data_IF_255483670138
#
_entry.id   IF_255483670138
#
_cell.length_a   1.000
_cell.length_b   1.000
_cell.length_c   1.000
_cell.angle_alpha   90.00
_cell.angle_beta   90.00
_cell.angle_gamma   90.00
#
_symmetry.space_group_name_H-M   'P 1'
#
loop_
_entity.id
_entity.type
_entity.pdbx_description
1 polymer ?
#
# COMPACT_ATOMS: atom_id res chain seq x y z
N UNK A 1 -26.87 62.67 19.36
CA UNK A 1 -25.46 63.23 20.39
C UNK A 1 -24.51 62.53 20.28
N UNK A 2 -23.47 63.33 19.06
CA UNK A 2 -22.88 63.24 18.20
C UNK A 2 -21.44 63.04 18.56
N UNK A 3 -20.26 62.91 18.46
CA UNK A 3 -18.94 63.01 17.44
C UNK A 3 -18.01 61.88 17.51
N UNK A 4 -17.64 61.38 16.46
CA UNK A 4 -16.18 62.46 15.22
C UNK A 4 -15.02 62.35 16.67
N UNK A 5 -13.63 62.28 15.96
CA UNK A 5 -13.44 62.29 14.62
C UNK A 5 -11.69 61.31 14.56
N UNK A 6 -11.20 61.16 13.46
CA UNK A 6 -9.68 61.03 12.90
C UNK A 6 -8.83 60.93 13.25
N UNK A 7 -7.69 60.86 12.06
CA UNK A 7 -6.68 61.23 11.86
C UNK A 7 -5.54 60.42 12.62
N UNK A 8 -3.99 60.72 12.34
CA UNK A 8 -3.66 59.82 10.70
C UNK A 8 -1.77 59.92 11.01
N UNK A 9 -1.80 59.24 10.29
CA UNK A 9 0.48 59.01 9.88
C UNK A 9 1.53 58.38 9.67
N UNK A 10 2.30 58.66 8.39
CA UNK A 10 2.93 58.47 7.69
C UNK A 10 4.50 57.85 7.87
N UNK A 11 4.57 57.13 7.22
CA UNK A 11 5.86 56.95 7.04
C UNK A 11 7.55 56.63 7.86
N UNK A 12 8.31 55.96 6.80
CA UNK A 12 9.67 55.94 6.99
C UNK A 12 10.39 54.52 7.58
N UNK A 13 11.02 53.59 6.54
CA UNK A 13 12.67 53.41 6.44
C UNK A 13 12.90 52.68 7.79
N UNK A 14 13.83 51.18 7.26
CA UNK A 14 15.03 51.39 8.10
C UNK A 14 15.59 50.15 7.12
N UNK A 15 17.37 49.75 6.30
CA UNK A 15 17.82 49.27 5.58
C UNK A 15 18.29 48.14 6.13
N UNK A 16 19.05 47.25 4.71
CA UNK A 16 19.36 46.22 4.96
C UNK A 16 20.93 46.13 5.57
N UNK A 17 21.80 44.56 5.14
CA UNK A 17 22.77 44.14 4.39
C UNK A 17 22.80 42.68 4.16
N UNK A 18 22.76 42.08 2.79
CA UNK A 18 23.66 41.27 2.20
C UNK A 18 24.75 40.12 2.66
N UNK A 19 24.96 39.25 1.70
CA UNK A 19 25.77 38.38 1.60
C UNK A 19 25.46 37.14 0.48
N UNK A 20 25.61 37.78 -0.85
CA UNK A 20 25.53 36.51 -2.01
C UNK A 20 27.25 36.88 -2.51
N UNK A 21 27.90 35.41 -2.77
CA UNK A 21 29.05 35.05 -3.36
C UNK A 21 29.04 34.15 -4.36
N UNK A 22 29.76 34.47 -5.79
CA UNK A 22 29.65 33.90 -6.71
C UNK A 22 30.80 32.86 -6.24
N UNK A 23 31.51 31.71 -7.65
CA UNK A 23 32.32 31.57 -8.40
C UNK A 23 31.76 30.90 -10.08
N UNK A 24 32.94 30.93 -10.93
CA UNK A 24 32.80 31.16 -12.12
C UNK A 24 33.81 29.74 -13.06
N UNK A 25 32.98 29.58 -14.28
CA UNK A 25 33.91 29.38 -15.50
C UNK A 25 33.05 28.80 -16.52
N UNK A 26 32.42 29.30 -17.54
CA UNK A 26 33.38 28.97 -18.78
C UNK A 26 33.98 27.70 -19.60
N UNK A 27 33.45 27.85 -20.70
CA UNK A 27 33.12 28.11 -22.34
C UNK A 27 33.10 26.56 -23.21
N UNK A 28 32.04 27.42 -24.23
CA UNK A 28 32.17 26.41 -25.47
C UNK A 28 32.93 26.42 -26.70
N UNK A 29 32.62 25.28 -27.31
CA UNK A 29 32.91 25.81 -28.82
C UNK A 29 32.44 24.24 -29.83
N UNK A 30 31.61 24.51 -30.32
CA UNK A 30 30.80 23.39 -31.97
C UNK A 30 32.09 23.65 -32.89
N UNK A 31 32.33 22.99 -33.91
CA UNK A 31 32.76 23.57 -35.39
C UNK A 31 31.71 22.45 -36.13
N UNK A 32 31.56 22.89 -36.96
CA UNK A 32 30.61 22.15 -38.10
C UNK A 32 31.75 22.74 -39.34
N UNK A 33 32.18 21.80 -40.30
CA UNK A 33 32.27 21.86 -41.60
C UNK A 33 31.84 20.42 -42.56
N UNK A 34 31.30 21.67 -43.88
CA UNK A 34 30.78 19.90 -45.40
C UNK A 34 31.86 19.88 -45.95
N UNK A 35 31.95 19.20 -47.09
CA UNK A 35 31.80 19.25 -48.74
C UNK A 35 32.51 18.19 -49.33
N UNK A 36 31.30 17.22 -50.53
CA UNK A 36 31.26 16.18 -50.93
C UNK A 36 32.83 15.64 -51.99
N UNK A 37 31.88 14.96 -52.47
CA UNK A 37 32.52 14.19 -53.86
C UNK A 37 32.83 12.48 -54.38
N UNK A 38 32.09 12.15 -54.66
CA UNK A 38 31.83 10.75 -56.12
C UNK A 38 32.42 9.54 -55.91
N UNK A 39 31.21 8.53 -56.32
CA UNK A 39 31.40 7.53 -56.70
C UNK A 39 32.44 6.57 -57.26
N UNK A 40 32.42 5.10 -57.06
CA UNK A 40 32.37 3.95 -57.39
C UNK A 40 33.50 2.70 -57.19
N UNK A 41 32.51 1.85 -57.08
CA UNK A 41 33.02 0.28 -56.90
C UNK A 41 33.84 -0.63 -56.59
N UNK A 42 33.21 -2.19 -56.07
CA UNK A 42 33.62 -3.32 -55.53
C UNK A 42 34.75 -3.55 -55.03
N UNK A 43 34.51 -4.52 -54.15
CA UNK A 43 35.21 -5.90 -53.97
C UNK A 43 34.46 -6.60 -52.66
N UNK A 44 33.71 -7.60 -52.60
CA UNK A 44 33.73 -8.64 -51.83
C UNK A 44 34.21 -8.93 -51.39
N UNK A 45 34.22 -9.07 -49.70
CA UNK A 45 34.94 -9.96 -48.90
C UNK A 45 33.51 -10.33 -48.04
N UNK A 46 33.46 -12.03 -48.00
CA UNK A 46 33.06 -12.71 -47.28
C UNK A 46 33.01 -13.37 -45.94
N UNK A 47 32.67 -12.43 -44.57
CA UNK A 47 32.87 -12.82 -43.61
C UNK A 47 31.53 -13.68 -43.36
N UNK A 48 31.63 -15.25 -42.93
CA UNK A 48 30.57 -16.06 -42.93
C UNK A 48 30.91 -15.91 -41.00
N UNK A 49 29.40 -14.73 -40.75
CA UNK A 49 29.25 -14.90 -39.18
C UNK A 49 28.55 -16.12 -39.27
N UNK A 50 29.17 -17.45 -38.25
CA UNK A 50 28.29 -17.98 -37.74
C UNK A 50 27.48 -17.78 -36.64
N UNK A 51 26.38 -17.50 -37.14
CA UNK A 51 25.27 -17.45 -36.56
C UNK A 51 24.89 -18.14 -35.13
N UNK A 52 25.15 -18.33 -33.81
CA UNK A 52 24.91 -18.74 -32.93
C UNK A 52 23.70 -18.91 -32.66
N UNK A 53 22.32 -20.16 -33.24
CA UNK A 53 21.71 -20.29 -33.02
C UNK A 53 21.26 -20.45 -31.80
N UNK A 54 21.01 -19.26 -31.29
CA UNK A 54 19.99 -19.78 -29.37
C UNK A 54 18.92 -20.60 -29.63
N UNK A 55 19.12 -21.82 -29.03
CA UNK A 55 18.35 -23.12 -28.91
C UNK A 55 17.48 -22.02 -27.79
N UNK A 56 16.11 -21.44 -28.92
CA UNK A 56 14.98 -21.37 -27.99
C UNK A 56 14.03 -22.74 -27.87
N UNK A 57 14.62 -23.56 -26.96
CA UNK A 57 14.37 -24.74 -26.22
C UNK A 57 12.84 -23.84 -25.64
N UNK A 58 11.94 -24.59 -26.74
CA UNK A 58 10.13 -23.76 -25.82
C UNK A 58 10.56 -24.44 -24.44
N UNK A 59 10.05 -23.27 -23.62
CA UNK A 59 10.60 -23.30 -22.11
C UNK A 59 8.70 -23.60 -21.73
N UNK A 60 8.03 -24.94 -22.15
CA UNK A 60 6.81 -25.21 -21.63
C UNK A 60 6.82 -25.40 -20.25
N UNK A 61 8.17 -25.65 -19.82
CA UNK A 61 8.38 -25.70 -18.09
C UNK A 61 7.95 -24.55 -17.09
N UNK A 62 8.30 -23.33 -18.23
CA UNK A 62 7.80 -21.63 -17.63
C UNK A 62 6.32 -21.25 -17.32
N UNK A 63 5.73 -22.02 -18.48
CA UNK A 63 3.74 -22.00 -18.33
C UNK A 63 3.39 -23.00 -17.02
N UNK A 64 4.08 -23.69 -16.70
CA UNK A 64 3.39 -24.18 -15.37
C UNK A 64 3.74 -24.40 -14.31
N UNK A 65 3.72 -23.20 -13.92
CA UNK A 65 3.79 -21.71 -12.43
C UNK A 65 2.00 -21.94 -12.82
N UNK A 66 1.67 -23.10 -11.91
CA UNK A 66 0.66 -23.69 -11.37
C UNK A 66 -0.26 -21.94 -10.77
N UNK A 67 -1.18 -21.17 -11.82
CA UNK A 67 -2.33 -20.86 -10.87
C UNK A 67 -3.18 -21.27 -10.03
N UNK A 68 -2.35 -21.73 -9.33
CA UNK A 68 -2.96 -22.56 -8.03
C UNK A 68 -2.64 -21.19 -6.74
N UNK A 69 -3.98 -21.14 -6.30
CA UNK A 69 -3.37 -20.10 -5.17
C UNK A 69 -2.56 -20.73 -4.01
N UNK A 70 -1.66 -20.05 -3.27
CA UNK A 70 -1.43 -20.02 -2.11
C UNK A 70 -2.19 -20.76 -1.28
N UNK A 71 -1.40 -22.37 -0.19
CA UNK A 71 -2.15 -22.77 0.52
C UNK A 71 -2.03 -21.75 1.83
N UNK A 72 -1.16 -20.99 2.25
CA UNK A 72 -0.82 -20.39 3.35
C UNK A 72 -1.03 -18.26 2.98
N UNK A 73 -0.69 -17.75 3.54
CA UNK A 73 -1.09 -16.24 3.51
C UNK A 73 -1.91 -15.51 3.01
N UNK A 74 -2.87 -15.97 2.59
CA UNK A 74 -4.45 -15.60 1.64
C UNK A 74 -5.13 -15.80 2.82
N UNK A 75 -5.76 -14.17 2.32
CA UNK A 75 -6.66 -13.48 3.01
C UNK A 75 -8.43 -13.93 2.72
N UNK A 76 -8.61 -14.29 2.96
CA UNK A 76 -10.12 -15.45 2.41
C UNK A 76 -11.25 -14.92 3.10
N UNK A 77 -11.33 -14.06 4.35
CA UNK A 77 -12.41 -13.51 4.99
C UNK A 77 -12.29 -12.31 5.53
N UNK A 78 -13.17 -11.67 5.58
CA UNK A 78 -13.21 -9.93 6.06
C UNK A 78 -14.83 -10.15 7.09
N UNK A 79 -14.96 -9.85 8.63
CA UNK A 79 -15.94 -9.79 8.56
C UNK A 79 -15.89 -8.44 9.53
N UNK A 80 -16.88 -7.47 9.37
CA UNK A 80 -17.19 -6.38 9.74
C UNK A 80 -18.26 -5.96 10.70
N UNK A 81 -18.18 -5.67 11.80
CA UNK A 81 -19.29 -4.97 12.51
C UNK A 81 -19.23 -4.01 13.35
N UNK A 82 -20.45 -2.88 13.01
CA UNK A 82 -20.65 -1.56 13.61
C UNK A 82 -19.47 -0.50 13.13
N UNK A 83 -19.14 -0.55 11.70
CA UNK A 83 -18.40 -0.08 11.38
C UNK A 83 -18.19 0.76 10.46
N UNK A 84 -18.00 1.93 9.97
CA UNK A 84 -18.81 2.75 9.14
C UNK A 84 -20.18 2.99 9.04
N UNK A 85 -20.42 2.60 7.54
CA UNK A 85 -21.81 2.53 7.32
C UNK A 85 -22.49 0.91 6.97
N UNK A 86 -21.45 0.11 7.62
CA UNK A 86 -21.81 -1.12 7.83
C UNK A 86 -22.61 -1.60 9.17
N UNK A 87 -23.38 -2.24 10.00
CA UNK A 87 -23.73 -2.55 11.01
C UNK A 87 -23.05 -4.46 10.84
N UNK A 88 -23.19 -4.90 9.74
CA UNK A 88 -22.40 -6.32 9.75
C UNK A 88 -22.29 -6.66 8.32
N UNK A 89 -21.64 -6.88 7.99
CA UNK A 89 -20.77 -6.97 6.66
C UNK A 89 -19.55 -8.57 6.62
N UNK A 90 -20.09 -9.49 6.23
CA UNK A 90 -19.32 -10.32 5.90
C UNK A 90 -18.83 -10.47 4.16
N UNK A 91 -17.75 -10.49 4.16
CA UNK A 91 -16.95 -10.57 2.95
C UNK A 91 -16.41 -11.64 2.71
N UNK A 92 -16.44 -12.60 1.50
CA UNK A 92 -15.38 -14.13 1.27
C UNK A 92 -14.79 -13.87 0.20
N UNK A 93 -13.31 -13.58 0.20
CA UNK A 93 -12.36 -13.47 -0.40
C UNK A 93 -12.24 -14.78 -1.46
N UNK A 94 -11.87 -14.29 -2.83
CA UNK A 94 -10.99 -15.16 -3.85
C UNK A 94 -9.94 -14.85 -3.39
N UNK A 95 -9.13 -16.56 -4.00
CA UNK A 95 -7.96 -16.09 -3.36
C UNK A 95 -6.54 -15.18 -4.00
N UNK A 96 -7.18 -15.01 -5.54
CA UNK A 96 -6.06 -13.83 -6.30
C UNK A 96 -6.75 -13.03 -6.78
N UNK A 97 -8.50 -13.12 -6.98
CA UNK A 97 -8.45 -11.75 -7.43
C UNK A 97 -9.46 -11.22 -6.77
N UNK A 98 -9.97 -10.11 -6.55
CA UNK A 98 -11.17 -9.76 -5.62
C UNK A 98 -11.81 -8.78 -6.44
N UNK A 99 -12.83 -8.40 -6.84
CA UNK A 99 -13.64 -7.03 -7.48
C UNK A 99 -14.24 -6.64 -6.68
N UNK A 100 -14.54 -4.92 -6.42
CA UNK A 100 -16.07 -4.54 -5.16
C UNK A 100 -16.65 -3.80 -5.98
N UNK A 101 -17.49 -3.98 -6.18
CA UNK A 101 -18.19 -3.11 -7.36
C UNK A 101 -19.57 -2.26 -6.51
N UNK A 102 -20.07 -1.80 -6.80
CA UNK A 102 -21.27 -1.19 -6.52
C UNK A 102 -21.45 1.06 -6.88
N UNK A 103 -22.41 1.39 -6.29
CA UNK A 103 -22.92 2.73 -6.44
C UNK A 103 -22.28 3.52 -5.26
N UNK A 104 -21.78 4.78 -5.72
CA UNK A 104 -20.48 5.74 -4.91
C UNK A 104 -21.69 5.75 -3.93
N UNK A 105 -20.73 5.98 -2.29
CA UNK A 105 -21.34 5.88 -0.86
C UNK A 105 -21.62 4.28 -0.43
N UNK A 106 -22.08 3.34 -1.20
CA UNK A 106 -22.00 1.90 -0.64
C UNK A 106 -21.33 1.18 0.29
N UNK A 107 -20.22 1.91 0.44
CA UNK A 107 -19.54 1.01 1.18
C UNK A 107 -18.38 0.20 0.89
N UNK A 108 -18.06 0.39 -0.32
CA UNK A 108 -16.46 -0.30 -0.55
C UNK A 108 -15.14 -0.31 -0.29
N UNK A 109 -15.07 1.32 0.06
CA UNK A 109 -13.79 1.63 0.22
C UNK A 109 -13.90 1.00 2.09
N UNK A 110 -14.75 1.11 3.08
CA UNK A 110 -15.00 -0.07 4.11
C UNK A 110 -14.07 -1.33 4.70
N UNK A 111 -14.22 -1.51 3.13
CA UNK A 111 -13.65 -3.22 3.40
C UNK A 111 -12.19 -2.82 3.16
N UNK A 112 -11.59 -2.49 2.22
CA UNK A 112 -10.13 -1.98 2.30
C UNK A 112 -9.56 -1.59 3.81
N UNK A 113 -10.35 -0.05 3.91
CA UNK A 113 -10.71 0.21 5.32
C UNK A 113 -9.85 -0.73 6.38
N UNK A 114 -10.98 -1.20 6.55
CA UNK A 114 -11.02 -2.57 6.97
C UNK A 114 -10.26 -3.66 7.72
N UNK A 115 -10.03 -3.77 6.18
CA UNK A 115 -8.63 -4.54 6.13
C UNK A 115 -7.32 -4.35 6.57
N UNK A 116 -7.17 -2.87 6.19
CA UNK A 116 -6.09 -2.39 6.64
C UNK A 116 -6.17 -2.25 8.12
N UNK A 117 -7.43 -1.81 8.58
CA UNK A 117 -7.04 -1.38 10.39
C UNK A 117 -7.04 -2.29 11.07
N UNK A 118 -7.41 -3.79 10.62
CA UNK A 118 -7.69 -5.35 11.18
C UNK A 118 -6.04 -5.60 11.15
N UNK A 119 -5.49 -5.41 10.07
CA UNK A 119 -4.01 -6.09 9.87
C UNK A 119 -2.96 -5.23 10.96
N UNK A 120 -3.26 -3.82 11.39
CA UNK A 120 -2.37 -3.40 11.85
C UNK A 120 -1.54 -1.99 11.44
N UNK A 121 -2.11 -1.00 10.34
CA UNK A 121 -1.73 -0.09 9.68
C UNK A 121 -2.07 0.92 10.62
N UNK A 122 -0.51 1.40 10.76
CA UNK A 122 -0.05 3.00 11.38
C UNK A 122 -1.43 4.06 11.51
N UNK A 123 -1.23 4.50 12.55
CA UNK A 123 -2.53 5.87 12.29
C UNK A 123 -1.49 6.80 11.44
N UNK A 124 0.08 6.87 11.41
CA UNK A 124 0.90 8.01 10.85
C UNK A 124 0.88 7.73 9.40
N UNK A 125 0.53 6.78 9.11
CA UNK A 125 0.52 5.94 7.80
C UNK A 125 -0.86 6.58 6.70
N UNK A 126 -1.46 6.40 7.54
CA UNK A 126 -3.16 6.25 6.70
C UNK A 126 -3.33 8.53 7.43
N UNK A 127 -4.13 8.77 6.55
CA UNK A 127 -4.56 10.39 6.93
C UNK A 127 -6.19 10.31 7.00
N UNK A 128 -6.44 8.98 7.81
CA UNK A 128 -7.94 9.07 8.37
C UNK A 128 -8.04 8.51 9.77
N UNK A 129 -6.20 7.87 10.47
CA UNK A 129 -6.24 7.18 11.04
C UNK A 129 -6.03 8.15 12.76
N UNK A 130 -6.21 9.67 12.59
CA UNK A 130 -6.34 10.74 13.93
C UNK A 130 -7.59 10.80 14.30
N UNK A 131 -8.90 9.76 13.64
CA UNK A 131 -9.67 9.13 14.85
C UNK A 131 -10.53 8.01 14.56
N UNK A 132 -9.44 7.03 15.33
CA UNK A 132 -10.15 5.63 14.66
C UNK A 132 -11.44 5.14 15.13
N UNK A 133 -11.74 6.17 16.61
CA UNK A 133 -13.72 5.92 17.10
C UNK A 133 -14.17 6.99 15.95
N UNK A 134 -14.18 7.45 15.46
CA UNK A 134 -15.25 7.92 14.44
C UNK A 134 -15.78 7.04 13.35
N UNK A 135 -14.58 6.03 12.97
CA UNK A 135 -15.52 4.99 11.92
C UNK A 135 -16.14 3.55 13.13
N UNK A 136 -16.87 3.93 13.96
CA UNK A 136 -17.63 3.50 14.90
C UNK A 136 -18.80 3.88 14.48
N UNK A 137 -19.75 2.80 13.67
CA UNK A 137 -21.31 3.72 13.47
C UNK A 137 -21.95 3.60 14.25
N UNK A 138 -22.21 4.66 13.85
CA UNK A 138 -23.50 6.08 14.81
C UNK A 138 -24.57 5.17 15.44
N UNK A 139 -24.25 5.65 16.75
CA UNK A 139 -24.97 5.39 18.43
C UNK A 139 -24.43 4.18 18.96
N UNK A 140 -23.58 3.21 18.06
CA UNK A 140 -22.83 2.14 18.52
C UNK A 140 -21.46 2.41 19.93
N UNK A 141 -21.24 1.68 20.28
CA UNK A 141 -20.14 1.90 21.34
C UNK A 141 -18.73 1.37 21.03
N UNK A 142 -18.45 0.39 20.03
CA UNK A 142 -17.43 -0.70 19.73
C UNK A 142 -17.75 -1.03 18.07
N UNK A 143 -16.54 -1.09 17.30
CA UNK A 143 -16.78 -1.73 16.23
C UNK A 143 -16.14 -3.11 16.37
N UNK A 144 -16.23 -3.72 15.62
CA UNK A 144 -15.03 -4.98 15.71
C UNK A 144 -14.91 -6.02 13.81
N UNK A 145 -13.81 -5.79 13.47
CA UNK A 145 -13.42 -6.27 12.60
C UNK A 145 -11.92 -7.46 12.73
N UNK A 146 -12.47 -8.23 11.75
CA UNK A 146 -11.86 -9.39 11.83
C UNK A 146 -11.93 -9.90 10.59
N UNK A 147 -10.27 -10.38 10.50
CA UNK A 147 -9.57 -10.93 8.77
C UNK A 147 -9.43 -12.61 9.21
N UNK A 148 -9.08 -13.08 8.67
CA UNK A 148 -9.37 -14.88 8.66
C UNK A 148 -8.19 -14.65 7.26
N UNK A 149 -6.81 -15.05 7.88
CA UNK A 149 -5.86 -15.87 6.82
C UNK A 149 -5.92 -17.22 6.77
N UNK A 150 -5.59 -17.72 5.63
CA UNK A 150 -5.23 -19.19 5.48
C UNK A 150 -3.75 -19.33 5.82
N UNK A 151 -3.63 -20.11 6.96
CA UNK A 151 -2.55 -21.30 7.31
C UNK A 151 -2.55 -22.70 6.99
N UNK A 152 -1.66 -22.50 5.70
CA UNK A 152 -1.90 -24.15 5.70
C UNK A 152 -0.43 -24.62 4.38
N UNK A 153 -0.18 -25.88 4.32
CA UNK A 153 0.62 -26.34 3.79
C UNK A 153 2.26 -26.09 4.36
N UNK A 154 3.03 -26.27 3.94
CA UNK A 154 4.33 -26.47 4.00
C UNK A 154 4.84 -24.63 4.59
N UNK A 155 4.03 -23.55 3.99
CA UNK A 155 4.20 -22.20 4.32
C UNK A 155 3.59 -21.87 5.56
N UNK A 156 2.54 -22.95 5.92
CA UNK A 156 2.15 -22.22 7.61
C UNK A 156 3.00 -21.76 8.43
N UNK A 157 2.79 -20.41 8.51
CA UNK A 157 3.16 -19.79 10.27
C UNK A 157 2.40 -20.09 11.33
N UNK A 158 3.23 -21.13 12.18
CA UNK A 158 3.15 -22.05 13.64
C UNK A 158 2.21 -22.23 13.72
N UNK A 159 1.79 -23.69 12.67
CA UNK A 159 0.91 -24.53 12.18
C UNK A 159 0.26 -24.90 13.59
N UNK A 160 1.20 -25.66 14.53
CA UNK A 160 0.58 -26.63 15.75
C UNK A 160 0.22 -25.31 16.36
N UNK A 161 0.28 -23.99 16.77
CA UNK A 161 -0.23 -22.73 17.12
C UNK A 161 -1.71 -22.56 17.05
N UNK A 162 -1.73 -22.16 15.36
CA UNK A 162 -2.85 -21.67 14.88
C UNK A 162 -3.77 -22.48 14.55
N UNK A 163 -3.40 -23.46 13.68
CA UNK A 163 -3.95 -24.41 12.99
C UNK A 163 -3.77 -24.02 11.63
N UNK A 164 -4.94 -24.49 10.84
CA UNK A 164 -5.22 -24.12 9.16
C UNK A 164 -5.47 -22.47 8.99
N UNK A 165 -5.65 -21.67 9.69
CA UNK A 165 -7.11 -20.46 9.69
C UNK A 165 -5.90 -19.58 11.13
N UNK A 166 -5.37 -18.46 10.60
CA UNK A 166 -5.28 -17.45 11.78
C UNK A 166 -6.07 -16.38 11.82
N UNK A 167 -6.79 -16.24 12.83
CA UNK A 167 -7.63 -15.31 12.94
C UNK A 167 -7.14 -13.99 13.49
N UNK A 168 -6.90 -12.74 13.30
CA UNK A 168 -6.84 -11.74 13.21
C UNK A 168 -8.12 -10.55 13.68
N UNK A 169 -8.61 -10.48 14.95
CA UNK A 169 -9.33 -9.51 15.48
C UNK A 169 -9.00 -8.12 15.70
N UNK A 170 -9.46 -6.89 15.35
CA UNK A 170 -9.34 -5.79 15.56
C UNK A 170 -10.59 -5.23 16.87
N UNK A 171 -10.62 -4.80 17.67
CA UNK A 171 -11.65 -3.63 18.27
C UNK A 171 -11.44 -2.34 18.84
N UNK A 172 -12.45 -1.72 18.22
CA UNK A 172 -12.53 -0.35 18.22
C UNK A 172 -13.09 0.08 19.65
N UNK A 173 -12.84 1.01 20.18
CA UNK A 173 -13.81 1.38 21.29
C UNK A 173 -13.98 2.81 21.60
N UNK A 174 -14.71 2.99 21.65
CA UNK A 174 -14.50 4.78 22.71
C UNK A 174 -14.25 5.36 23.57
N UNK A 175 -14.26 3.59 24.87
CA UNK A 175 -14.23 3.57 26.12
C UNK A 175 -12.85 3.26 26.39
N UNK A 176 -11.77 2.40 24.95
CA UNK A 176 -10.32 2.27 25.32
C UNK A 176 -9.41 2.93 24.48
N UNK A 177 -8.54 2.36 24.13
CA UNK A 177 -7.38 2.50 22.84
C UNK A 177 -7.38 1.51 21.44
N UNK A 178 -9.07 0.31 21.83
CA UNK A 178 -9.13 -0.76 20.81
C UNK A 178 -7.94 -1.46 21.39
N UNK A 179 -8.07 -2.78 20.86
CA UNK A 179 -7.01 -4.17 21.14
C UNK A 179 -7.00 -4.99 19.85
N UNK A 180 -6.29 -5.65 19.72
CA UNK A 180 -5.93 -6.78 18.54
C UNK A 180 -5.82 -8.30 19.54
N UNK A 181 -6.39 -9.33 18.71
CA UNK A 181 -6.69 -10.53 19.14
C UNK A 181 -5.94 -11.24 18.51
N UNK A 182 -5.01 -12.33 18.12
CA UNK A 182 -4.79 -13.43 17.44
C UNK A 182 -5.58 -15.06 17.82
N UNK A 183 -6.56 -15.12 17.19
CA UNK A 183 -6.86 -16.70 17.25
C UNK A 183 -6.88 -18.01 16.16
N UNK A 184 -6.59 -19.44 16.91
CA UNK A 184 -6.52 -20.21 16.24
C UNK A 184 -7.78 -20.27 15.20
N UNK A 185 -7.44 -21.57 14.54
CA UNK A 185 -8.90 -21.60 13.73
C UNK A 185 -10.12 -22.00 14.67
N UNK A 186 -9.68 -22.88 15.82
CA UNK A 186 -10.92 -22.92 16.47
C UNK A 186 -11.75 -21.38 17.52
N UNK A 187 -11.28 -20.64 17.18
CA UNK A 187 -11.64 -19.39 17.12
C UNK A 187 -11.10 -18.97 18.85
N UNK A 188 -10.09 -20.44 19.31
CA UNK A 188 -9.38 -19.74 20.38
C UNK A 188 -8.31 -19.03 20.98
N UNK A 189 -8.58 -17.64 21.55
CA UNK A 189 -7.38 -16.85 22.16
C UNK A 189 -6.19 -17.51 22.37
N UNK A 190 -5.11 -16.61 21.50
CA UNK A 190 -3.71 -17.18 21.19
C UNK A 190 -2.85 -16.25 22.05
N UNK A 191 -3.14 -15.31 21.44
CA UNK A 191 -2.77 -13.72 21.82
C UNK A 191 -3.18 -12.42 21.43
N UNK A 192 -2.69 -11.77 22.42
CA UNK A 192 -3.29 -10.12 22.38
C UNK A 192 -2.35 -9.06 21.94
N UNK A 193 -0.59 -9.53 21.92
CA UNK A 193 0.55 -8.85 21.81
C UNK A 193 0.12 -8.36 20.25
N UNK A 194 0.69 -6.90 19.80
CA UNK A 194 0.88 -6.43 18.58
C UNK A 194 2.01 -6.55 17.99
N UNK A 195 3.11 -7.15 18.49
CA UNK A 195 4.44 -7.95 17.85
C UNK A 195 3.67 -9.14 17.42
N UNK A 196 2.85 -9.88 17.96
CA UNK A 196 2.70 -11.33 17.13
C UNK A 196 2.34 -11.28 16.03
N UNK A 197 1.10 -10.69 15.79
CA UNK A 197 0.46 -9.74 14.97
C UNK A 197 1.79 -9.18 13.80
N UNK A 198 2.79 -8.47 14.25
CA UNK A 198 3.75 -7.72 13.18
C UNK A 198 4.32 -9.83 12.55
N UNK A 199 4.55 -9.61 13.37
CA UNK A 199 5.45 -11.25 13.19
C UNK A 199 4.89 -11.93 12.13
N UNK A 200 3.72 -12.34 12.40
CA UNK A 200 2.74 -12.74 11.08
C UNK A 200 2.74 -12.69 10.04
N UNK A 201 2.70 -11.16 9.79
CA UNK A 201 2.32 -10.46 8.86
C UNK A 201 3.69 -10.63 7.98
N UNK A 202 4.98 -10.05 8.65
CA UNK A 202 6.00 -10.31 7.90
C UNK A 202 6.28 -11.90 7.85
N UNK A 203 6.17 -12.63 8.50
CA UNK A 203 6.51 -14.19 7.65
C UNK A 203 5.40 -14.25 6.03
N UNK A 204 4.94 -13.98 6.64
CA UNK A 204 3.35 -13.85 4.79
C UNK A 204 3.63 -12.60 3.73
N UNK A 205 4.69 -12.07 4.38
CA UNK A 205 5.13 -10.56 3.67
C UNK A 205 3.56 -9.88 3.20
N UNK A 206 3.10 -9.26 4.13
CA UNK A 206 1.54 -8.97 4.42
C UNK A 206 2.00 -7.49 5.05
N UNK A 207 2.65 -6.30 3.74
CA UNK A 207 2.97 -4.93 4.36
C UNK A 207 1.62 -3.94 3.82
N UNK A 208 1.12 -3.80 5.52
CA UNK A 208 0.16 -2.74 5.46
C UNK A 208 0.22 -1.43 4.80
N UNK A 209 1.62 -1.24 5.86
CA UNK A 209 2.00 0.05 5.50
C UNK A 209 3.05 0.50 4.49
N UNK A 210 3.19 -0.69 3.42
CA UNK A 210 3.67 -0.42 1.95
C UNK A 210 2.40 0.74 1.27
N UNK A 211 3.22 1.29 0.27
CA UNK A 211 1.94 2.03 -0.59
C UNK A 211 1.92 1.68 -1.54
N UNK A 212 2.82 0.59 -2.03
CA UNK A 212 3.02 -0.54 -3.37
C UNK A 212 2.11 -1.51 -3.45
N UNK A 213 1.80 -2.09 -2.15
CA UNK A 213 1.26 -3.36 -1.35
C UNK A 213 0.02 -2.30 -1.15
N UNK A 214 -0.55 -1.20 -0.79
CA UNK A 214 -1.93 -0.51 -0.31
C UNK A 214 -2.04 0.51 -0.95
N UNK A 215 -2.66 0.56 -2.32
CA UNK A 215 -3.26 1.76 -2.67
C UNK A 215 -4.31 2.32 -2.16
N UNK A 216 -4.65 3.65 -1.58
CA UNK A 216 -5.49 4.34 -1.45
C UNK A 216 -6.13 4.97 -2.48
N UNK A 217 -7.39 5.48 -2.26
CA UNK A 217 -7.76 6.38 -3.30
C UNK A 217 -7.71 7.80 -3.01
N UNK A 218 -7.25 8.17 -1.62
CA UNK A 218 -6.92 9.53 -1.39
C UNK A 218 -4.99 9.65 -1.74
N UNK A 219 -5.00 10.20 -2.99
CA UNK A 219 -3.56 10.40 -3.41
C UNK A 219 -3.82 11.14 -5.02
#
# INVERSE_FOLDING_TARGET
DDLESSSSGEDSSNSSPVSDQSTRSKKVKLQHNEQQGRESDSQEESESESGEDVDLESDEHLYNYNNSPAAAGVIHKILITNFMCHEKLEVRLNPCVNFFTGENGSGKSAVLTALSMCLGASAKGTNRALNAKNLIFRGKQKAVLRVEIANKGEEAYRHDLYGDVIVVERTISHKSNGSYTLRDYTNKLVSTKRKDLSDALDFYNIQIDNPVQVLSQDD
#
